data_IF_841530277090
#
_entry.id   IF_841530277090
#
_cell.length_a   1.000
_cell.length_b   1.000
_cell.length_c   1.000
_cell.angle_alpha   90.00
_cell.angle_beta   90.00
_cell.angle_gamma   90.00
#
_symmetry.space_group_name_H-M   'P 1'
#
loop_
_entity.id
_entity.type
_entity.pdbx_description
1 polymer ?
#
# COMPACT_ATOMS: atom_id res chain seq x y z
N UNK A 1 14.25 33.81 46.42
CA UNK A 1 12.53 33.91 46.08
C UNK A 1 13.12 33.54 44.76
N UNK A 2 12.77 32.25 44.30
CA UNK A 2 13.63 32.17 42.79
C UNK A 2 12.18 31.41 41.90
N UNK A 3 11.36 31.91 41.49
CA UNK A 3 10.32 32.12 41.03
C UNK A 3 10.41 32.71 39.74
N UNK A 4 11.27 32.56 38.35
CA UNK A 4 11.15 32.78 37.21
C UNK A 4 11.58 31.94 35.95
N UNK A 5 12.12 30.68 36.53
CA UNK A 5 12.48 30.11 35.98
C UNK A 5 11.58 28.75 34.82
N UNK A 6 10.02 28.67 35.73
CA UNK A 6 9.72 27.27 35.50
C UNK A 6 8.98 27.45 34.20
N UNK A 7 8.41 28.77 33.92
CA UNK A 7 7.68 28.93 32.48
C UNK A 7 8.18 28.23 31.39
N UNK A 8 9.58 28.89 31.15
CA UNK A 8 10.27 28.63 30.06
C UNK A 8 11.12 26.84 29.75
N UNK A 9 11.10 26.14 30.87
CA UNK A 9 11.41 25.11 30.67
C UNK A 9 9.68 24.42 30.15
N UNK A 10 8.92 24.62 30.82
CA UNK A 10 7.80 24.05 29.94
C UNK A 10 7.24 24.56 28.80
N UNK A 11 7.32 25.55 28.31
CA UNK A 11 7.08 26.07 26.93
C UNK A 11 8.19 25.47 26.16
N UNK A 12 9.61 24.91 26.22
CA UNK A 12 10.49 24.10 25.26
C UNK A 12 9.90 22.63 25.63
N UNK A 13 9.45 22.20 26.28
CA UNK A 13 9.13 20.84 26.86
C UNK A 13 8.06 20.73 26.21
N UNK A 14 6.62 21.58 25.70
CA UNK A 14 5.75 21.55 25.20
C UNK A 14 5.96 21.16 23.93
N UNK A 15 6.96 22.10 23.30
CA UNK A 15 6.87 22.55 22.02
C UNK A 15 8.20 21.33 21.30
N UNK A 16 8.46 20.79 22.46
CA UNK A 16 9.77 19.10 21.94
C UNK A 16 8.18 18.14 21.85
N UNK A 17 7.60 17.58 22.83
CA UNK A 17 6.44 17.18 22.96
C UNK A 17 5.72 17.22 21.58
N UNK A 18 5.19 18.45 20.81
CA UNK A 18 4.62 19.21 19.72
C UNK A 18 5.20 17.89 18.63
N UNK A 19 6.67 18.63 18.96
CA UNK A 19 7.25 18.20 17.47
C UNK A 19 7.65 16.42 17.39
N UNK A 20 7.45 16.31 18.85
CA UNK A 20 7.50 14.23 18.83
C UNK A 20 6.74 13.70 18.67
N UNK A 21 5.40 14.39 18.54
CA UNK A 21 3.82 13.81 18.46
C UNK A 21 2.86 14.21 17.88
N UNK A 22 2.96 15.41 17.30
CA UNK A 22 2.30 16.16 16.44
C UNK A 22 2.82 16.11 15.39
N UNK A 23 3.01 15.16 14.69
CA UNK A 23 3.42 15.11 13.47
C UNK A 23 2.37 14.34 12.89
N UNK A 24 1.67 14.18 12.06
CA UNK A 24 0.61 13.17 11.49
C UNK A 24 1.51 12.15 11.12
N UNK A 25 0.91 10.94 11.88
CA UNK A 25 1.90 9.36 11.55
C UNK A 25 1.17 9.38 9.63
N UNK A 26 1.83 8.96 9.29
CA UNK A 26 1.70 8.43 7.43
C UNK A 26 0.68 7.52 7.57
N UNK A 27 -0.75 8.12 7.77
CA UNK A 27 -1.87 7.35 7.05
C UNK A 27 -1.50 6.02 6.62
N UNK A 28 -1.66 5.09 7.14
CA UNK A 28 -1.07 3.35 7.08
C UNK A 28 -1.92 2.95 6.02
N UNK A 29 -3.08 3.86 5.26
CA UNK A 29 -3.49 3.11 3.72
C UNK A 29 -3.42 2.60 2.93
N UNK A 30 -1.56 2.61 2.72
CA UNK A 30 -0.78 1.67 1.61
C UNK A 30 -0.68 -0.04 1.92
N UNK A 31 -0.78 -0.60 3.30
CA UNK A 31 -0.51 -1.59 3.39
C UNK A 31 -1.48 -2.63 3.53
N UNK A 32 -2.85 -2.15 3.13
CA UNK A 32 -3.70 -2.86 2.62
C UNK A 32 -4.11 -3.43 1.63
N UNK A 33 -4.15 -2.00 0.72
CA UNK A 33 -3.91 -1.77 -0.63
C UNK A 33 -2.89 -3.06 -1.58
N UNK A 34 -1.59 -2.83 -1.17
CA UNK A 34 -0.14 -3.70 -1.24
C UNK A 34 -0.71 -5.30 -1.09
N UNK A 35 -1.69 -5.27 0.17
CA UNK A 35 -1.89 -6.78 0.41
C UNK A 35 -3.25 -7.69 -0.40
N UNK A 36 -3.70 -6.30 -0.49
CA UNK A 36 -4.92 -6.54 -1.47
C UNK A 36 -4.44 -7.26 -2.93
N UNK A 37 -3.57 -6.01 -3.55
CA UNK A 37 -2.68 -6.23 -4.83
C UNK A 37 -2.24 -7.71 -5.14
N UNK A 38 -1.63 -8.06 -3.76
CA UNK A 38 -0.71 -8.96 -4.23
C UNK A 38 -1.41 -10.48 -3.96
N UNK A 39 -2.53 -10.52 -3.47
CA UNK A 39 -3.71 -11.64 -3.55
C UNK A 39 -4.29 -11.76 -4.60
N UNK A 40 -4.69 -10.36 -5.33
CA UNK A 40 -4.78 -10.58 -6.90
C UNK A 40 -3.80 -11.08 -7.81
N UNK A 41 -2.99 -10.99 -7.78
CA UNK A 41 -1.32 -11.56 -8.26
C UNK A 41 -1.34 -12.71 -8.12
N UNK A 42 -1.44 -12.98 -6.75
CA UNK A 42 -1.16 -14.84 -6.45
C UNK A 42 -2.67 -15.71 -7.51
N UNK A 43 -3.56 -14.81 -7.28
CA UNK A 43 -4.88 -15.30 -8.13
C UNK A 43 -4.94 -16.02 -9.63
N UNK A 44 -3.79 -14.56 -10.01
CA UNK A 44 -4.04 -14.75 -11.68
C UNK A 44 -2.53 -15.77 -11.73
N UNK A 45 -1.54 -15.61 -11.33
CA UNK A 45 -0.47 -16.52 -11.13
C UNK A 45 -1.02 -18.16 -11.14
N UNK A 46 -1.81 -18.55 -10.08
CA UNK A 46 -2.22 -19.72 -9.64
C UNK A 46 -2.96 -20.17 -10.85
N UNK A 47 -3.95 -19.04 -11.52
CA UNK A 47 -5.11 -19.64 -12.62
C UNK A 47 -4.61 -19.60 -13.99
N UNK A 48 -3.59 -19.12 -14.35
CA UNK A 48 -3.13 -18.78 -15.81
C UNK A 48 -1.91 -19.68 -15.79
N UNK A 49 -1.09 -19.57 -14.68
CA UNK A 49 0.48 -20.03 -14.76
C UNK A 49 1.56 -19.50 -15.57
N UNK A 50 1.63 -18.40 -15.69
CA UNK A 50 2.27 -17.56 -16.64
C UNK A 50 3.84 -17.96 -16.71
N UNK A 51 4.54 -17.80 -17.89
CA UNK A 51 5.89 -17.94 -17.31
C UNK A 51 6.60 -16.50 -16.60
N UNK A 52 6.11 -15.69 -17.17
CA UNK A 52 5.99 -14.32 -17.16
C UNK A 52 4.84 -13.53 -17.09
N UNK A 53 4.35 -12.63 -15.91
CA UNK A 53 3.68 -11.68 -15.67
C UNK A 53 3.95 -10.12 -14.53
N UNK A 54 3.70 -9.55 -15.50
CA UNK A 54 3.61 -7.51 -14.62
C UNK A 54 2.10 -7.37 -15.05
N UNK A 55 1.82 -6.78 -13.51
CA UNK A 55 0.01 -6.45 -13.44
C UNK A 55 0.53 -5.18 -12.71
N UNK A 56 0.00 -4.06 -13.05
CA UNK A 56 -0.44 -2.46 -12.71
C UNK A 56 -1.69 -2.68 -12.10
N UNK A 57 -1.79 -2.12 -11.43
CA UNK A 57 -2.73 -1.72 -10.08
C UNK A 57 -3.10 -0.17 -10.51
N UNK A 58 -4.40 0.60 -10.90
CA UNK A 58 -4.12 2.03 -11.36
C UNK A 58 -5.63 2.13 -9.72
N UNK A 59 -4.72 2.18 -8.78
CA UNK A 59 -6.07 2.33 -7.81
C UNK A 59 -6.12 1.41 -7.00
N UNK A 60 -6.54 1.63 -5.74
CA UNK A 60 -6.56 0.66 -4.88
C UNK A 60 -7.66 -0.10 -4.63
N UNK A 61 -8.49 -1.16 -4.04
CA UNK A 61 -9.92 -1.73 -4.12
C UNK A 61 -10.41 -0.45 -3.34
N UNK A 62 -11.95 -0.55 -3.97
CA UNK A 62 -12.96 0.59 -3.26
C UNK A 62 -12.95 -0.29 -1.61
N UNK A 63 -13.96 -0.13 -1.29
CA UNK A 63 -14.77 -0.48 -0.01
C UNK A 63 -15.09 -1.86 0.09
N UNK A 64 -15.97 -2.13 -1.77
CA UNK A 64 -16.37 -3.58 -2.13
C UNK A 64 -15.35 -4.54 -2.56
N UNK A 65 -14.03 -4.12 -2.84
CA UNK A 65 -13.04 -5.03 -3.24
C UNK A 65 -12.87 -4.60 -4.51
N UNK A 66 -13.43 -3.64 -5.61
CA UNK A 66 -12.86 -3.43 -6.71
C UNK A 66 -12.29 -2.44 -7.18
N UNK A 67 -11.42 -3.06 -8.33
CA UNK A 67 -10.03 -2.19 -8.49
C UNK A 67 -10.87 -1.14 -9.64
N UNK A 68 -10.63 -0.22 -10.30
CA UNK A 68 -11.09 0.67 -10.68
C UNK A 68 -10.39 0.06 -12.28
N UNK A 69 -8.71 0.00 -12.17
CA UNK A 69 -8.41 -0.48 -13.75
C UNK A 69 -6.80 -1.33 -13.19
N UNK A 70 -6.88 -2.24 -14.18
CA UNK A 70 -5.94 -3.62 -14.08
C UNK A 70 -5.30 -3.94 -15.78
N UNK A 71 -3.99 -3.60 -15.63
CA UNK A 71 -3.17 -3.86 -16.52
C UNK A 71 -2.20 -4.96 -16.14
N UNK A 72 -1.96 -6.07 -17.03
CA UNK A 72 -1.26 -7.13 -16.85
C UNK A 72 -0.81 -7.58 -18.65
N UNK A 73 0.34 -8.08 -18.30
CA UNK A 73 1.44 -8.07 -19.68
C UNK A 73 1.22 -9.75 -19.19
N UNK A 74 1.25 -10.56 -20.08
CA UNK A 74 1.41 -12.37 -19.42
C UNK A 74 2.20 -13.00 -20.74
N UNK A 75 3.12 -13.71 -20.41
CA UNK A 75 3.82 -14.35 -21.47
C UNK A 75 3.72 -15.85 -21.11
N UNK A 76 3.03 -16.79 -21.87
CA UNK A 76 3.15 -18.09 -21.69
C UNK A 76 2.34 -18.43 -20.56
N UNK A 77 0.73 -18.19 -20.84
CA UNK A 77 -0.13 -18.58 -19.88
C UNK A 77 -1.06 -19.73 -20.55
N UNK A 78 -1.45 -20.66 -19.70
CA UNK A 78 -2.48 -21.72 -19.42
C UNK A 78 -3.80 -21.09 -19.20
N UNK A 79 -4.79 -21.30 -20.24
CA UNK A 79 -6.45 -20.94 -20.00
C UNK A 79 -7.68 -21.99 -20.77
N UNK A 80 -7.72 -23.29 -19.87
CA UNK A 80 -8.55 -23.94 -20.06
C UNK A 80 -8.22 -25.33 -21.21
N UNK A 81 -6.48 -25.44 -20.78
CA UNK A 81 -5.94 -26.03 -21.40
C UNK A 81 -5.31 -25.96 -22.86
N UNK A 82 -5.67 -24.34 -23.29
CA UNK A 82 -5.00 -23.92 -24.56
C UNK A 82 -3.65 -22.88 -23.64
N UNK A 83 -2.45 -23.20 -24.35
CA UNK A 83 -1.45 -22.16 -24.29
C UNK A 83 -1.49 -20.96 -25.29
N UNK A 84 -1.06 -20.22 -24.57
CA UNK A 84 -1.23 -18.45 -24.83
C UNK A 84 -0.09 -17.98 -24.75
N UNK A 85 0.85 -18.13 -26.01
CA UNK A 85 2.03 -17.50 -25.83
C UNK A 85 2.02 -15.86 -25.61
N UNK A 86 1.35 -14.92 -25.79
CA UNK A 86 1.02 -13.84 -24.95
C UNK A 86 -0.14 -12.95 -24.78
N UNK A 87 -0.64 -12.17 -23.78
CA UNK A 87 -1.95 -11.81 -23.75
C UNK A 87 -2.07 -10.39 -23.02
#
# INVERSE_FOLDING_TARGET
MLKKSFAGVTMVFGLVLFLLFGAPLPASAGHDEEAAAQRLFDAFVSGLKPETMEMIVDGGPDKNGRVRRIYLDLEGCELGGVRIDRL
#
